data_IF_414243652549
#
_entry.id   IF_414243652549
#
_cell.length_a   1.000
_cell.length_b   1.000
_cell.length_c   1.000
_cell.angle_alpha   90.00
_cell.angle_beta   90.00
_cell.angle_gamma   90.00
#
_symmetry.space_group_name_H-M   'P 1'
#
loop_
_entity.id
_entity.type
_entity.pdbx_description
1 polymer ?
#
# COMPACT_ATOMS: atom_id res chain seq x y z
N UNK A 1 -3.03 -13.94 7.55
CA UNK A 1 -3.04 -12.56 7.70
C UNK A 1 -1.61 -12.00 7.39
N UNK A 2 -0.90 -12.31 8.56
CA UNK A 2 0.97 -12.26 8.29
C UNK A 2 1.49 -12.81 6.98
N UNK A 3 1.29 -14.55 6.47
CA UNK A 3 1.71 -14.23 5.20
C UNK A 3 1.14 -13.35 4.17
N UNK A 4 0.21 -13.14 4.46
CA UNK A 4 -0.26 -12.10 2.88
C UNK A 4 -0.07 -10.73 3.34
N UNK A 5 0.06 -10.41 4.87
CA UNK A 5 1.06 -9.08 4.58
C UNK A 5 2.46 -8.80 4.27
N UNK A 6 3.39 -10.40 4.70
CA UNK A 6 4.80 -10.87 4.37
C UNK A 6 5.19 -10.95 2.64
N UNK A 7 3.98 -10.90 2.08
CA UNK A 7 4.19 -11.14 0.81
C UNK A 7 3.65 -9.76 0.14
N UNK A 8 2.93 -9.13 0.72
CA UNK A 8 2.86 -7.75 0.01
C UNK A 8 4.13 -7.01 0.71
N UNK A 9 4.51 -6.89 1.89
CA UNK A 9 5.42 -6.04 1.96
C UNK A 9 6.69 -6.26 1.27
N UNK A 10 7.34 -7.49 0.75
CA UNK A 10 8.28 -8.33 0.16
C UNK A 10 8.08 -8.03 -1.69
N UNK A 11 7.13 -8.29 -1.96
CA UNK A 11 6.78 -8.19 -3.46
C UNK A 11 6.41 -6.68 -4.03
N UNK A 12 5.76 -6.07 -3.06
CA UNK A 12 5.42 -4.58 -3.51
C UNK A 12 6.06 -3.59 -2.80
N UNK A 13 6.37 -3.57 -1.54
CA UNK A 13 6.47 -2.47 -0.62
C UNK A 13 7.99 -2.12 -0.58
N UNK A 14 8.71 -3.27 -0.26
CA UNK A 14 10.73 -3.34 -0.30
C UNK A 14 10.87 -2.73 -1.87
N UNK A 15 10.37 -3.69 -2.81
CA UNK A 15 10.71 -3.59 -3.75
C UNK A 15 10.90 -1.85 -4.69
N UNK A 16 10.15 -1.03 -4.38
CA UNK A 16 9.64 0.00 -4.68
C UNK A 16 9.91 1.20 -3.78
N UNK A 17 9.99 0.51 -2.49
CA UNK A 17 11.13 1.52 -1.67
C UNK A 17 10.02 2.57 -0.80
N UNK A 18 8.49 1.85 -0.75
CA UNK A 18 7.66 2.20 -0.45
C UNK A 18 8.08 1.89 1.25
N UNK A 19 6.98 2.64 2.49
CA UNK A 19 6.68 2.71 3.50
C UNK A 19 5.32 1.89 3.27
N UNK A 20 4.93 1.04 4.51
CA UNK A 20 3.61 0.78 4.56
C UNK A 20 2.78 0.55 6.08
N UNK A 21 2.07 1.43 6.46
CA UNK A 21 1.23 1.53 7.88
C UNK A 21 0.20 0.99 7.77
N UNK A 22 -0.01 -0.51 8.69
CA UNK A 22 -0.83 -1.21 7.94
C UNK A 22 -1.95 -1.70 9.61
N UNK A 23 -3.27 -1.46 9.26
CA UNK A 23 -4.37 -1.39 10.74
C UNK A 23 -5.60 -2.36 10.01
N UNK A 24 -6.19 -2.97 11.09
CA UNK A 24 -7.19 -3.44 10.43
C UNK A 24 -7.65 -4.06 11.83
N UNK A 25 -9.31 -4.85 11.59
CA UNK A 25 -9.09 -6.17 12.63
C UNK A 25 -10.87 -6.99 11.37
N UNK A 26 -11.64 -6.49 10.81
CA UNK A 26 -12.87 -6.44 10.03
C UNK A 26 -12.32 -6.29 8.75
N UNK A 27 -11.78 -5.62 8.26
CA UNK A 27 -11.41 -4.58 7.28
C UNK A 27 -10.19 -4.39 7.64
N UNK A 28 -9.22 -4.24 6.34
CA UNK A 28 -7.86 -3.66 6.31
C UNK A 28 -7.73 -2.10 5.54
N UNK A 29 -7.02 -1.57 6.59
CA UNK A 29 -6.83 -0.26 5.88
C UNK A 29 -4.91 -0.28 6.22
N UNK A 30 -4.22 1.10 5.26
CA UNK A 30 -3.09 1.06 5.35
C UNK A 30 -2.74 2.81 4.74
N UNK A 31 -1.33 3.24 5.39
CA UNK A 31 -1.44 4.13 4.77
C UNK A 31 0.11 3.81 3.84
N UNK A 32 0.33 4.35 2.91
CA UNK A 32 1.55 3.89 1.84
C UNK A 32 2.01 5.13 1.76
N UNK A 33 3.68 5.40 1.99
CA UNK A 33 4.41 6.35 1.36
C UNK A 33 5.84 6.22 1.07
N UNK A 34 6.71 7.09 0.45
CA UNK A 34 8.32 6.92 0.66
C UNK A 34 8.85 6.38 1.68
N UNK A 35 9.65 5.62 1.57
CA UNK A 35 10.26 5.23 2.60
C UNK A 35 11.79 6.63 3.15
N UNK A 36 11.98 7.61 1.85
CA UNK A 36 12.47 8.68 2.32
C UNK A 36 11.83 9.84 1.56
N UNK A 37 12.03 10.66 1.92
CA UNK A 37 11.49 12.19 1.89
C UNK A 37 11.23 12.37 -0.07
N UNK A 38 10.33 11.87 -0.58
CA UNK A 38 10.10 12.34 -2.17
C UNK A 38 8.10 12.43 -1.94
N UNK A 39 7.27 11.35 -3.13
CA UNK A 39 5.95 11.48 -3.22
C UNK A 39 6.01 10.50 -4.13
N UNK A 40 4.97 9.75 -3.44
CA UNK A 40 4.34 8.72 -4.29
C UNK A 40 3.69 8.89 -5.29
N UNK A 41 3.80 8.09 -6.68
CA UNK A 41 3.09 8.34 -7.89
C UNK A 41 2.09 7.92 -8.27
N UNK A 42 1.63 7.86 -9.77
CA UNK A 42 0.18 6.89 -10.18
C UNK A 42 0.59 5.49 -10.24
N UNK A 43 1.92 5.22 -10.66
CA UNK A 43 2.41 3.88 -11.13
C UNK A 43 2.98 3.13 -9.62
N UNK A 44 3.07 3.80 -8.44
CA UNK A 44 3.02 3.14 -6.93
C UNK A 44 2.00 2.30 -6.99
N UNK A 45 0.93 3.59 -7.17
CA UNK A 45 -0.35 3.49 -6.95
C UNK A 45 -1.14 1.96 -7.48
N UNK A 46 -0.94 1.87 -8.86
CA UNK A 46 -1.17 0.98 -9.41
C UNK A 46 -1.07 0.04 -9.68
N UNK A 47 0.42 -0.43 -9.10
CA UNK A 47 1.43 -1.74 -8.97
C UNK A 47 0.77 -2.06 -7.31
N UNK A 48 0.54 -0.94 -6.29
CA UNK A 48 -0.36 -1.71 -5.11
C UNK A 48 -1.73 -2.33 -5.31
N UNK A 49 -2.67 -1.30 -6.11
CA UNK A 49 -3.79 -1.46 -6.55
C UNK A 49 -4.17 -3.06 -7.14
N UNK A 50 -3.15 -2.84 -8.26
CA UNK A 50 -3.10 -4.34 -9.12
C UNK A 50 -2.77 -5.46 -7.97
N UNK A 51 -1.97 -5.67 -7.43
CA UNK A 51 -1.70 -6.68 -6.51
C UNK A 51 -2.97 -7.03 -5.30
N UNK A 52 -3.46 -6.05 -5.48
CA UNK A 52 -4.06 -6.80 -4.21
C UNK A 52 -5.32 -7.38 -4.73
N UNK A 53 -5.77 -6.97 -6.10
CA UNK A 53 -6.87 -7.32 -6.89
C UNK A 53 -6.71 -8.49 -7.36
N UNK A 54 -5.42 -8.74 -7.84
CA UNK A 54 -4.96 -10.46 -8.53
C UNK A 54 -5.12 -11.52 -7.41
N UNK A 55 -4.71 -10.62 -6.05
CA UNK A 55 -5.09 -11.68 -4.97
C UNK A 55 -6.57 -12.16 -4.41
N UNK A 56 -7.54 -11.57 -5.41
CA UNK A 56 -9.05 -11.56 -5.14
C UNK A 56 -9.48 -10.66 -3.26
N UNK A 57 -8.55 -9.97 -3.25
CA UNK A 57 -9.64 -9.03 -1.80
C UNK A 57 -10.66 -8.59 -1.84
N UNK A 58 -11.04 -8.28 -1.49
CA UNK A 58 -12.54 -7.91 -1.30
C UNK A 58 -12.53 -6.55 -1.22
N UNK A 59 -13.53 -5.78 -2.08
CA UNK A 59 -13.62 -4.05 -1.63
C UNK A 59 -12.49 -3.10 -2.21
N UNK A 60 -11.05 -4.09 -2.90
CA UNK A 60 -10.21 -3.30 -2.67
C UNK A 60 -10.12 -1.12 -3.30
N UNK A 61 -9.85 -0.24 -2.41
CA UNK A 61 -10.37 0.76 -2.68
C UNK A 61 -8.65 1.78 -2.51
N UNK A 62 -8.32 2.49 -3.25
CA UNK A 62 -7.11 3.28 -3.05
C UNK A 62 -7.87 5.32 -3.07
N UNK A 63 -7.31 5.87 -2.08
CA UNK A 63 -7.42 6.79 -1.83
C UNK A 63 -6.64 7.77 -2.86
N UNK A 64 -7.11 9.19 -2.98
CA UNK A 64 -6.09 9.70 -4.08
C UNK A 64 -4.59 10.09 -3.40
N UNK A 65 -3.54 10.42 -4.25
CA UNK A 65 -2.37 10.77 -3.15
C UNK A 65 -2.44 12.18 -2.40
N UNK A 66 -1.88 12.13 -1.25
CA UNK A 66 -1.72 13.47 -0.55
C UNK A 66 -0.51 13.70 0.09
N UNK A 67 -0.53 14.64 0.70
CA UNK A 67 1.11 15.30 1.21
C UNK A 67 0.58 14.45 3.22
N UNK A 68 1.25 13.48 3.50
CA UNK A 68 1.37 13.01 4.88
C UNK A 68 1.72 13.93 5.71
N UNK A 69 2.22 14.81 5.88
CA UNK A 69 2.89 16.20 6.56
C UNK A 69 1.78 17.43 7.05
N UNK A 70 0.93 17.43 6.00
CA UNK A 70 0.09 18.44 6.00
C UNK A 70 -1.39 18.13 5.86
N UNK A 71 -1.55 16.91 5.62
CA UNK A 71 -3.48 16.76 5.58
C UNK A 71 -3.25 15.40 6.91
#
# INVERSE_FOLDING_TARGET
IDKTVDDFINEVIEPNKLAFDGSGYLAWEGLICMQEIGKCTEEHQAIVRKWLEERKLDEVRTSELFDVWWD
#
